data_IF_002070502240
#
_entry.id   IF_002070502240
#
_cell.length_a   1.000
_cell.length_b   1.000
_cell.length_c   1.000
_cell.angle_alpha   90.00
_cell.angle_beta   90.00
_cell.angle_gamma   90.00
#
_symmetry.space_group_name_H-M   'P 1'
#
loop_
_entity.id
_entity.type
_entity.pdbx_description
1 polymer ?
#
# COMPACT_ATOMS: atom_id res chain seq x y z
N UNK A 1 -3.36 -39.18 11.94
CA UNK A 1 -4.72 -38.68 12.54
C UNK A 1 -5.73 -38.95 11.52
N UNK A 2 -6.91 -39.92 11.50
CA UNK A 2 -8.00 -39.87 10.43
C UNK A 2 -9.19 -38.99 10.74
N UNK A 3 -9.00 -37.70 9.97
CA UNK A 3 -9.88 -36.47 10.21
C UNK A 3 -11.52 -36.93 9.76
N UNK A 4 -12.41 -37.36 10.66
CA UNK A 4 -14.03 -37.39 10.18
C UNK A 4 -14.77 -36.78 9.49
N UNK A 5 -13.89 -35.34 8.93
CA UNK A 5 -14.84 -34.44 8.09
C UNK A 5 -14.17 -34.87 6.51
N UNK A 6 -15.26 -35.05 5.16
CA UNK A 6 -14.41 -34.59 4.01
C UNK A 6 -13.67 -33.46 4.08
N UNK A 7 -12.94 -32.23 4.80
CA UNK A 7 -12.23 -31.51 4.30
C UNK A 7 -10.97 -31.16 3.97
N UNK A 8 -10.87 -30.69 2.57
CA UNK A 8 -9.79 -30.92 1.81
C UNK A 8 -9.22 -29.43 1.99
N UNK A 9 -8.69 -29.67 2.52
CA UNK A 9 -7.81 -28.22 3.59
C UNK A 9 -6.49 -27.76 2.50
N UNK A 10 -6.69 -28.09 1.51
CA UNK A 10 -5.44 -27.47 0.44
C UNK A 10 -6.26 -26.77 -0.65
N UNK A 11 -7.60 -26.85 -0.54
CA UNK A 11 -8.51 -25.84 -0.99
C UNK A 11 -8.95 -24.90 -0.25
N UNK A 12 -8.49 -24.63 1.52
CA UNK A 12 -8.53 -23.43 1.61
C UNK A 12 -7.44 -22.19 1.36
N UNK A 13 -8.21 -21.23 1.07
CA UNK A 13 -7.51 -20.20 0.35
C UNK A 13 -7.19 -19.33 2.13
N UNK A 14 -6.30 -19.39 2.63
CA UNK A 14 -6.47 -18.54 3.94
C UNK A 14 -4.74 -18.55 3.95
N UNK A 15 -4.41 -16.91 3.92
CA UNK A 15 -2.99 -16.41 3.96
C UNK A 15 -2.85 -14.85 4.15
N UNK A 16 -1.67 -13.97 4.55
CA UNK A 16 -2.08 -12.47 4.21
C UNK A 16 -2.23 -12.34 3.02
N UNK A 17 -3.40 -11.53 2.64
CA UNK A 17 -3.56 -11.02 1.62
C UNK A 17 -2.46 -9.38 0.94
N UNK A 18 -2.84 -9.35 0.14
CA UNK A 18 -2.03 -7.84 -0.35
C UNK A 18 -2.66 -7.67 -1.54
N UNK A 19 -2.76 -6.00 -1.26
CA UNK A 19 -3.54 -5.66 -1.91
C UNK A 19 -2.86 -4.36 -2.79
N UNK A 20 -2.79 -4.47 -4.39
CA UNK A 20 -2.14 -3.31 -4.77
C UNK A 20 -2.91 -2.56 -5.97
N UNK A 21 -2.42 -1.36 -6.52
CA UNK A 21 -3.40 -0.98 -7.24
C UNK A 21 -2.55 -0.12 -8.52
N UNK A 22 -2.83 -0.03 -9.63
CA UNK A 22 -2.21 0.92 -10.97
C UNK A 22 -3.30 1.63 -11.15
N UNK A 23 -3.39 2.80 -11.44
CA UNK A 23 -3.69 3.85 -12.29
C UNK A 23 -4.75 2.92 -13.86
N UNK A 24 -6.01 3.44 -13.69
CA UNK A 24 -6.79 2.63 -14.95
C UNK A 24 -6.45 3.09 -16.51
N UNK A 25 -6.20 2.07 -17.14
CA UNK A 25 -5.54 2.45 -17.91
C UNK A 25 -6.19 0.90 -19.21
N UNK A 26 -6.92 0.40 -19.20
CA UNK A 26 -7.89 -0.43 -19.73
C UNK A 26 -7.02 -1.81 -20.34
N UNK A 27 -6.53 -2.05 -19.82
CA UNK A 27 -5.34 -3.33 -19.85
C UNK A 27 -5.15 -3.47 -18.38
N UNK A 28 -5.02 -4.79 -18.52
CA UNK A 28 -5.30 -5.88 -17.39
C UNK A 28 -4.46 -7.41 -17.22
N UNK A 29 -3.80 -7.65 -16.17
CA UNK A 29 -2.70 -8.76 -16.10
C UNK A 29 -3.73 -10.29 -16.27
N UNK A 30 -3.51 -10.88 -17.28
CA UNK A 30 -3.45 -12.40 -17.67
C UNK A 30 -2.90 -13.03 -16.68
N UNK A 31 -1.90 -12.93 -15.85
CA UNK A 31 -0.96 -13.66 -15.05
C UNK A 31 -0.33 -13.17 -13.60
N UNK A 32 -0.78 -13.66 -12.63
CA UNK A 32 0.45 -13.08 -11.12
C UNK A 32 1.62 -12.44 -11.47
N UNK A 33 2.46 -13.07 -12.65
CA UNK A 33 3.52 -12.55 -13.06
C UNK A 33 3.77 -11.28 -13.71
N UNK A 34 2.75 -10.94 -14.06
CA UNK A 34 2.14 -9.31 -15.01
C UNK A 34 2.04 -8.39 -13.89
N UNK A 35 1.67 -8.68 -12.41
CA UNK A 35 1.31 -8.00 -11.22
C UNK A 35 2.93 -7.85 -10.04
N UNK A 36 3.12 -8.75 -10.19
CA UNK A 36 4.48 -9.80 -8.92
C UNK A 36 5.06 -10.56 -9.21
N UNK A 37 6.36 -10.49 -8.78
CA UNK A 37 7.35 -11.67 -8.59
C UNK A 37 6.69 -13.02 -7.82
N UNK A 38 6.65 -14.19 -8.61
CA UNK A 38 6.16 -15.02 -7.96
C UNK A 38 7.20 -16.24 -7.04
N UNK A 39 7.74 -15.72 -6.61
CA UNK A 39 8.86 -15.35 -5.89
C UNK A 39 9.58 -14.65 -4.77
N UNK A 40 10.30 -15.34 -3.65
CA UNK A 40 10.38 -13.96 -2.46
C UNK A 40 11.53 -12.88 -3.01
N UNK A 41 11.92 -12.12 -3.47
CA UNK A 41 10.99 -11.19 -2.01
C UNK A 41 9.36 -11.15 -2.62
N UNK A 42 9.18 -11.22 -3.84
CA UNK A 42 7.53 -10.75 -3.46
C UNK A 42 7.95 -8.98 -4.56
N UNK A 43 8.17 -8.50 -5.38
CA UNK A 43 8.55 -7.28 -5.80
C UNK A 43 7.41 -6.81 -6.80
N UNK A 44 6.83 -5.96 -6.41
CA UNK A 44 6.20 -5.68 -7.15
C UNK A 44 6.41 -5.34 -8.53
N UNK A 45 5.83 -5.57 -10.05
CA UNK A 45 6.12 -5.33 -11.25
C UNK A 45 6.02 -3.77 -11.26
N UNK A 46 6.42 -3.12 -12.64
CA UNK A 46 6.47 -1.43 -12.76
C UNK A 46 4.87 -1.05 -12.73
N UNK A 47 4.77 0.28 -12.23
CA UNK A 47 3.43 0.92 -12.49
C UNK A 47 2.53 -0.06 -11.39
N UNK A 48 2.85 -0.96 -10.43
CA UNK A 48 1.65 -1.44 -9.52
C UNK A 48 2.36 -0.96 -8.16
N UNK A 49 1.38 -0.42 -7.26
CA UNK A 49 1.59 0.33 -6.52
C UNK A 49 0.79 -0.76 -4.96
N UNK A 50 1.74 -1.20 -3.79
CA UNK A 50 1.65 -1.90 -2.62
C UNK A 50 0.74 -0.37 -1.24
N UNK A 51 -0.42 -0.87 -1.07
CA UNK A 51 -1.59 -0.23 -0.07
C UNK A 51 -0.57 -0.49 1.13
N UNK A 52 -0.09 -1.91 1.70
CA UNK A 52 0.96 -2.51 2.68
C UNK A 52 -0.03 -2.92 3.71
N UNK A 53 -0.25 -3.04 4.94
CA UNK A 53 -0.34 -4.09 5.69
C UNK A 53 -2.34 -3.36 5.77
N UNK A 54 -2.99 -4.35 6.30
CA UNK A 54 -4.34 -3.91 6.38
C UNK A 54 -4.74 -4.60 7.89
N UNK A 55 -5.55 -3.93 8.44
CA UNK A 55 -6.35 -4.52 10.01
C UNK A 55 -8.03 -5.21 9.30
N UNK A 56 -8.32 -6.43 10.00
CA UNK A 56 -9.59 -6.88 9.53
C UNK A 56 -9.75 -7.46 8.74
N UNK A 57 -8.25 -7.66 7.84
CA UNK A 57 -8.56 -8.07 6.29
C UNK A 57 -9.01 -7.05 5.39
N UNK A 58 -9.73 -7.92 4.08
CA UNK A 58 -10.73 -7.10 3.15
C UNK A 58 -11.90 -7.62 2.68
N UNK A 59 -12.81 -6.92 2.64
CA UNK A 59 -14.09 -7.39 2.43
C UNK A 59 -14.48 -7.20 1.14
N UNK A 60 -14.33 -8.24 -0.06
CA UNK A 60 -15.55 -7.75 -1.30
C UNK A 60 -17.09 -8.18 -1.42
N UNK A 61 -17.44 -7.43 -1.37
CA UNK A 61 -19.00 -7.20 -1.47
C UNK A 61 -19.84 -7.54 -3.35
N UNK A 62 -20.91 -8.16 -3.71
CA UNK A 62 -21.57 -8.12 -4.81
C UNK A 62 -22.91 -8.32 -4.34
N UNK A 63 -23.45 -7.37 -5.07
CA UNK A 63 -24.99 -7.42 -4.72
C UNK A 63 -25.77 -7.32 -6.15
N UNK A 64 -27.30 -7.60 -6.33
CA UNK A 64 -27.71 -7.09 -6.91
C UNK A 64 -29.57 -7.03 -7.05
N UNK A 65 -30.06 -6.07 -7.66
CA UNK A 65 -31.40 -5.95 -7.44
C UNK A 65 -32.15 -6.54 -8.57
N UNK A 66 -33.21 -7.36 -8.10
CA UNK A 66 -34.21 -7.85 -9.84
C UNK A 66 -35.34 -6.74 -9.21
N UNK A 67 -36.18 -7.17 -10.46
CA UNK A 67 -37.81 -6.44 -10.37
C UNK A 67 -38.32 -8.16 -10.91
N UNK A 68 -39.17 -7.99 -10.04
CA UNK A 68 -40.04 -9.07 -10.61
C UNK A 68 -41.58 -8.91 -11.09
N UNK A 69 -41.98 -9.20 -12.50
CA UNK A 69 -42.88 -9.36 -12.79
C UNK A 69 -44.11 -10.19 -12.64
N UNK A 70 -44.71 -9.59 -11.96
CA UNK A 70 -46.12 -10.77 -11.40
C UNK A 70 -47.26 -10.44 -11.86
N UNK A 71 -48.03 -11.59 -12.14
CA UNK A 71 -49.47 -11.49 -12.84
C UNK A 71 -50.31 -11.96 -11.54
N UNK A 72 -51.43 -11.30 -11.64
CA UNK A 72 -52.61 -11.84 -10.70
C UNK A 72 -52.65 -13.88 -10.68
N UNK A 73 -52.47 -13.83 -11.23
CA UNK A 73 -53.07 -15.35 -11.96
C UNK A 73 -52.14 -16.78 -11.62
N UNK A 74 -51.12 -16.11 -10.96
CA UNK A 74 -49.74 -17.18 -10.77
C UNK A 74 -49.27 -16.63 -9.43
N UNK A 75 -49.39 -17.54 -8.43
CA UNK A 75 -48.38 -17.48 -7.13
C UNK A 75 -47.20 -17.25 -7.25
N UNK A 76 -46.36 -16.07 -7.91
CA UNK A 76 -45.16 -15.98 -7.93
C UNK A 76 -44.63 -14.89 -8.90
N UNK A 77 -43.27 -14.78 -9.44
CA UNK A 77 -43.12 -13.97 -10.12
C UNK A 77 -42.97 -15.08 -11.39
N UNK A 78 -43.54 -14.01 -12.35
CA UNK A 78 -43.47 -14.83 -14.13
C UNK A 78 -41.98 -14.58 -14.41
N UNK A 79 -41.65 -13.51 -14.09
CA UNK A 79 -40.58 -13.00 -15.11
C UNK A 79 -39.70 -12.52 -13.64
N UNK A 80 -38.02 -12.46 -13.50
CA UNK A 80 -37.32 -12.02 -12.94
C UNK A 80 -36.20 -11.56 -13.94
N UNK A 81 -35.82 -9.67 -14.00
CA UNK A 81 -35.26 -8.85 -14.20
C UNK A 81 -34.54 -8.74 -13.29
N UNK A 82 -32.63 -8.50 -13.81
CA UNK A 82 -31.30 -7.99 -12.99
C UNK A 82 -31.47 -6.49 -13.42
N UNK A 83 -31.80 -5.45 -12.18
CA UNK A 83 -31.91 -3.85 -12.60
C UNK A 83 -30.79 -3.18 -11.98
N UNK A 84 -30.04 -3.69 -11.04
CA UNK A 84 -28.79 -3.43 -10.84
C UNK A 84 -27.93 -3.99 -10.21
N UNK A 85 -26.18 -3.61 -10.74
CA UNK A 85 -24.97 -4.32 -10.41
C UNK A 85 -24.75 -3.70 -9.08
N UNK A 86 -24.29 -4.19 -7.95
CA UNK A 86 -23.39 -3.44 -6.85
C UNK A 86 -21.65 -4.26 -6.55
N UNK A 87 -21.07 -3.73 -6.49
CA UNK A 87 -19.72 -4.54 -6.53
C UNK A 87 -18.87 -3.63 -5.39
N UNK A 88 -18.59 -3.34 -3.77
CA UNK A 88 -17.74 -3.14 -3.21
C UNK A 88 -16.38 -3.98 -2.74
N UNK A 89 -15.16 -2.95 -2.51
CA UNK A 89 -14.45 -3.58 -1.70
C UNK A 89 -13.70 -2.67 -0.74
N UNK A 90 -13.60 -3.39 0.94
CA UNK A 90 -13.72 -2.53 1.85
C UNK A 90 -12.35 -3.27 2.69
N UNK A 91 -11.50 -2.00 3.66
CA UNK A 91 -10.42 -2.61 4.06
C UNK A 91 -9.85 -1.09 5.04
N UNK A 92 -9.35 -1.96 5.95
CA UNK A 92 -8.53 -0.92 7.02
C UNK A 92 -7.25 -0.92 6.93
N UNK A 93 -6.86 0.32 6.08
CA UNK A 93 -5.15 0.19 5.99
C UNK A 93 -4.64 0.77 7.43
N UNK A 94 -3.49 0.06 7.58
CA UNK A 94 -2.88 -0.12 8.65
C UNK A 94 -1.63 1.22 8.33
N UNK A 95 -0.74 0.85 7.26
CA UNK A 95 -0.58 1.91 6.68
C UNK A 95 -0.76 3.34 6.48
N UNK A 96 -0.32 4.20 7.06
CA UNK A 96 -1.01 6.00 7.01
C UNK A 96 0.02 6.68 6.38
N UNK A 97 0.59 6.34 5.43
CA UNK A 97 1.54 7.12 4.43
C UNK A 97 0.64 8.18 3.53
N UNK A 98 1.46 8.95 3.37
CA UNK A 98 0.75 9.99 2.56
C UNK A 98 -0.12 9.88 1.24
N UNK A 99 0.81 8.72 0.99
CA UNK A 99 0.34 8.28 -0.76
C UNK A 99 -1.22 6.94 -0.59
N UNK A 100 -1.32 6.91 0.98
CA UNK A 100 -2.68 5.77 1.06
C UNK A 100 -3.62 7.06 1.29
N UNK A 101 -3.09 8.13 1.98
CA UNK A 101 -3.77 9.14 2.20
C UNK A 101 -4.70 9.91 1.65
N UNK A 102 -3.93 9.99 -0.07
CA UNK A 102 -4.00 10.53 -1.10
C UNK A 102 -5.19 9.68 -1.84
N UNK A 103 -5.37 8.46 -1.76
CA UNK A 103 -5.98 7.37 -2.45
C UNK A 103 -7.37 7.90 -1.43
N UNK A 104 -7.16 7.15 -0.20
CA UNK A 104 -8.65 7.03 0.27
C UNK A 104 -9.50 8.11 0.18
N UNK A 105 -8.91 9.19 0.44
CA UNK A 105 -9.45 10.65 0.76
C UNK A 105 -9.89 11.86 -0.45
N UNK A 106 -8.80 11.00 -1.61
CA UNK A 106 -9.08 11.86 -2.57
C UNK A 106 -8.15 13.28 -2.54
N UNK A 107 -7.08 12.44 -2.61
CA UNK A 107 -5.93 13.81 -1.92
C UNK A 107 -5.31 14.34 -3.17
N UNK A 108 -5.21 15.91 -3.04
CA UNK A 108 -4.44 16.41 -4.63
C UNK A 108 -3.05 16.29 -4.55
N UNK A 109 -2.15 16.88 -5.57
CA UNK A 109 -1.08 16.74 -5.87
C UNK A 109 -0.01 16.66 -4.51
N UNK A 110 1.05 15.84 -4.21
CA UNK A 110 1.89 15.63 -3.09
C UNK A 110 2.81 16.98 -3.38
N UNK A 111 3.28 18.06 -2.67
CA UNK A 111 4.61 19.13 -2.88
C UNK A 111 5.01 18.30 -1.59
N UNK A 112 6.79 17.63 -2.32
CA UNK A 112 7.56 18.01 -1.52
C UNK A 112 8.25 18.72 -0.77
N UNK A 113 9.31 19.47 -0.05
CA UNK A 113 9.64 20.46 0.28
C UNK A 113 10.98 19.67 1.31
N UNK A 114 12.85 20.15 0.31
CA UNK A 114 13.60 19.99 1.20
C UNK A 114 14.14 20.32 2.17
N UNK A 115 14.25 19.17 3.33
CA UNK A 115 14.94 20.19 4.06
C UNK A 115 16.20 21.36 3.82
N UNK A 116 15.69 22.19 5.13
CA UNK A 116 16.86 23.50 5.20
C UNK A 116 18.04 23.13 6.15
N UNK A 117 19.12 23.00 5.21
CA UNK A 117 20.69 22.62 5.78
C UNK A 117 21.32 23.99 6.18
N UNK A 118 21.34 23.88 7.78
CA UNK A 118 22.91 25.16 8.33
C UNK A 118 23.92 24.72 7.49
N UNK A 119 25.20 25.42 8.38
CA UNK A 119 26.25 25.79 8.37
C UNK A 119 26.90 24.34 7.87
N UNK A 120 27.64 23.05 6.65
CA UNK A 120 28.32 22.25 6.93
C UNK A 120 29.53 21.98 7.33
N UNK A 121 29.93 20.93 8.37
CA UNK A 121 30.68 20.76 8.67
C UNK A 121 31.60 19.31 7.97
N UNK A 122 33.34 19.01 8.23
CA UNK A 122 33.40 17.85 7.37
C UNK A 122 33.62 16.37 8.47
N UNK A 123 33.66 15.27 8.24
CA UNK A 123 34.24 14.52 9.76
C UNK A 123 35.53 14.61 9.48
N UNK A 124 35.88 14.07 10.92
CA UNK A 124 37.62 14.03 11.25
C UNK A 124 37.55 12.53 11.40
N UNK A 125 37.47 11.69 11.23
CA UNK A 125 37.52 10.33 11.01
C UNK A 125 36.61 9.30 10.63
N UNK A 126 37.08 8.57 9.63
CA UNK A 126 36.01 7.95 8.81
C UNK A 126 34.93 6.89 10.22
N UNK A 127 33.65 6.66 9.56
CA UNK A 127 32.74 6.49 10.42
C UNK A 127 32.55 5.07 9.62
N UNK A 128 32.33 3.63 10.56
CA UNK A 128 32.07 2.59 10.23
C UNK A 128 30.05 2.68 10.04
N UNK A 129 30.16 1.73 9.44
CA UNK A 129 28.61 0.80 9.63
C UNK A 129 27.90 0.88 10.62
N UNK A 130 26.86 0.81 11.27
CA UNK A 130 26.35 1.11 12.54
C UNK A 130 26.97 1.74 13.86
N UNK A 131 27.67 3.01 13.33
CA UNK A 131 27.98 3.92 14.19
C UNK A 131 27.17 4.79 14.99
N UNK A 132 27.09 5.14 16.07
CA UNK A 132 26.11 6.28 16.71
C UNK A 132 27.12 7.40 17.20
N UNK A 133 28.35 7.17 17.28
CA UNK A 133 28.94 8.64 17.68
C UNK A 133 29.86 9.23 16.13
N UNK A 134 29.62 10.47 15.96
CA UNK A 134 30.27 11.11 15.45
C UNK A 134 31.35 12.31 15.47
N UNK A 135 32.43 12.69 15.02
CA UNK A 135 33.46 13.30 15.48
C UNK A 135 33.79 14.51 14.15
N UNK A 136 32.83 15.46 14.42
CA UNK A 136 33.08 16.55 13.10
C UNK A 136 33.72 17.90 13.85
N UNK A 137 34.19 18.76 12.50
CA UNK A 137 35.31 19.34 12.52
C UNK A 137 34.78 20.64 13.49
N UNK A 138 33.23 21.08 13.29
CA UNK A 138 33.18 21.62 14.45
C UNK A 138 31.68 21.40 14.84
N UNK A 139 31.37 20.97 16.32
CA UNK A 139 29.86 20.76 16.60
C UNK A 139 29.18 22.04 16.60
N UNK A 140 29.33 23.44 16.19
CA UNK A 140 28.57 24.60 16.50
C UNK A 140 27.43 24.39 15.16
N UNK A 141 26.12 25.07 15.74
CA UNK A 141 24.58 24.87 15.07
C UNK A 141 24.16 23.70 15.27
N UNK A 142 24.58 22.15 15.69
CA UNK A 142 24.19 21.42 16.12
C UNK A 142 23.17 21.51 17.30
N UNK A 143 22.26 20.88 17.91
CA UNK A 143 21.50 20.79 18.63
C UNK A 143 20.90 19.44 19.48
N UNK A 144 21.15 19.76 20.67
CA UNK A 144 20.23 18.32 20.97
C UNK A 144 18.80 17.84 20.99
N UNK A 145 18.88 16.99 20.34
CA UNK A 145 16.87 16.53 20.18
C UNK A 145 16.74 16.73 18.58
N UNK A 146 17.84 17.87 17.71
CA UNK A 146 17.66 17.69 16.32
C UNK A 146 17.70 16.92 15.57
N UNK A 147 18.20 17.22 14.23
CA UNK A 147 18.30 16.23 13.04
C UNK A 147 19.73 17.24 12.91
N UNK A 148 20.50 15.60 11.76
CA UNK A 148 22.00 15.67 11.55
C UNK A 148 21.63 14.96 9.87
N UNK A 149 22.32 15.97 8.89
CA UNK A 149 22.15 15.23 7.53
C UNK A 149 23.76 14.54 7.05
N UNK A 150 23.89 13.64 6.48
CA UNK A 150 25.29 13.42 6.44
C UNK A 150 24.97 12.95 4.63
N UNK A 151 25.99 13.68 4.21
CA UNK A 151 26.13 13.42 2.55
C UNK A 151 27.38 12.61 2.03
N UNK A 152 27.89 11.87 1.68
CA UNK A 152 28.74 11.55 0.75
C UNK A 152 28.52 11.44 -0.70
N UNK A 153 28.91 11.46 -1.54
CA UNK A 153 28.57 10.96 -2.98
C UNK A 153 26.73 10.90 -3.10
N UNK A 154 26.61 9.55 -3.34
CA UNK A 154 25.08 8.96 -3.47
C UNK A 154 24.44 8.64 -2.35
N UNK A 155 25.28 8.63 -1.00
CA UNK A 155 25.02 7.73 0.19
C UNK A 155 24.65 9.21 1.35
N UNK A 156 22.92 9.24 1.31
CA UNK A 156 22.67 10.32 2.12
C UNK A 156 21.55 9.53 3.29
N UNK A 157 22.25 10.17 4.66
CA UNK A 157 21.49 9.61 5.50
C UNK A 157 21.13 10.75 6.84
N UNK A 158 19.73 11.13 6.91
CA UNK A 158 19.11 12.03 8.25
C UNK A 158 18.99 11.00 9.55
N UNK A 159 19.67 11.20 10.64
CA UNK A 159 19.67 10.99 12.03
C UNK A 159 19.04 11.92 13.19
N UNK A 160 19.06 11.52 14.68
CA UNK A 160 18.42 12.16 15.17
C UNK A 160 19.72 12.21 16.33
N UNK A 161 19.78 13.52 16.89
CA UNK A 161 21.07 14.00 17.53
C UNK A 161 20.60 13.23 19.08
N UNK A 162 21.05 12.77 19.66
CA UNK A 162 20.57 12.39 21.16
C UNK A 162 21.23 13.15 22.52
N UNK A 163 23.02 13.38 22.01
CA UNK A 163 23.48 14.65 22.75
C UNK A 163 24.61 14.84 21.87
N UNK A 164 25.40 16.25 22.47
CA UNK A 164 26.01 16.84 21.46
C UNK A 164 27.23 16.87 23.27
N UNK A 165 28.60 16.80 22.90
CA UNK A 165 29.83 16.58 23.64
C UNK A 165 31.06 17.50 22.73
N UNK A 166 30.89 18.61 22.72
CA UNK A 166 32.15 19.49 21.82
C UNK A 166 31.53 19.39 20.19
N UNK A 167 32.92 19.04 19.84
CA UNK A 167 33.19 18.41 18.58
C UNK A 167 32.48 16.72 18.32
N UNK A 168 31.58 16.24 19.24
CA UNK A 168 31.58 14.69 19.07
C UNK A 168 30.24 14.88 19.15
N UNK A 169 28.86 14.26 18.81
CA UNK A 169 27.84 14.17 18.16
C UNK A 169 27.28 13.15 18.30
N UNK A 170 26.15 12.17 19.24
CA UNK A 170 25.88 10.79 19.29
C UNK A 170 24.26 10.96 18.60
N UNK A 171 24.09 9.88 17.95
CA UNK A 171 22.90 9.70 17.21
C UNK A 171 22.35 8.64 18.71
N UNK A 172 21.02 8.82 18.18
CA UNK A 172 19.44 7.61 18.44
C UNK A 172 19.68 6.76 17.86
N UNK A 173 20.00 6.70 16.95
CA UNK A 173 20.19 5.47 15.85
C UNK A 173 21.33 5.40 15.37
N UNK A 174 21.85 3.77 14.97
CA UNK A 174 22.69 3.64 14.15
C UNK A 174 22.89 4.03 12.92
N UNK A 175 23.94 4.73 11.99
CA UNK A 175 24.11 4.65 10.36
C UNK A 175 23.93 3.45 9.89
N UNK A 176 23.47 3.42 8.64
CA UNK A 176 23.24 2.59 7.95
C UNK A 176 24.17 2.03 6.76
N UNK A 177 25.30 3.94 6.56
CA UNK A 177 25.82 3.16 5.55
C UNK A 177 27.28 3.91 6.21
N UNK A 178 28.50 3.21 5.94
CA UNK A 178 29.45 4.00 6.23
C UNK A 178 30.36 4.98 5.64
N UNK A 179 31.09 6.00 6.19
CA UNK A 179 31.08 7.53 5.77
C UNK A 179 32.43 7.47 5.61
N UNK A 180 33.58 8.29 5.03
CA UNK A 180 34.91 8.92 5.07
C UNK A 180 34.60 10.12 5.45
N UNK A 181 36.24 10.55 5.89
CA UNK A 181 36.55 12.49 5.89
C UNK A 181 35.90 13.42 4.96
N UNK A 182 35.39 12.08 3.58
CA UNK A 182 35.11 13.28 2.68
C UNK A 182 33.63 13.97 2.71
N UNK A 183 32.60 12.99 3.67
CA UNK A 183 31.33 13.26 3.73
C UNK A 183 30.97 14.58 4.48
N UNK A 184 29.85 15.57 3.96
CA UNK A 184 29.69 16.54 4.54
C UNK A 184 28.76 16.19 5.44
N UNK A 185 28.56 17.06 6.49
CA UNK A 185 27.89 16.75 8.08
C UNK A 185 27.36 18.17 7.85
N UNK A 186 25.59 18.43 7.92
CA UNK A 186 24.79 19.34 8.16
C UNK A 186 24.00 19.48 9.44
N UNK A 187 23.63 20.14 10.32
CA UNK A 187 22.82 21.08 11.22
C UNK A 187 21.30 20.61 9.95
N UNK A 188 20.36 20.25 10.37
CA UNK A 188 19.03 20.02 9.71
C UNK A 188 18.49 21.41 10.25
N UNK A 189 18.06 22.39 9.89
CA UNK A 189 17.37 23.58 11.18
C UNK A 189 15.82 23.76 10.74
N UNK A 190 15.46 23.04 9.41
CA UNK A 190 14.49 22.84 9.04
C UNK A 190 14.06 21.21 8.41
N UNK A 191 12.80 20.63 8.82
CA UNK A 191 12.76 19.52 8.40
C UNK A 191 11.89 19.55 6.81
N UNK A 192 12.39 18.65 6.13
CA UNK A 192 11.58 18.62 4.78
C UNK A 192 10.10 18.21 5.29
N UNK A 193 9.08 18.35 4.15
CA UNK A 193 8.25 18.02 4.55
C UNK A 193 7.01 18.19 2.97
N UNK A 194 5.97 16.66 3.66
CA UNK A 194 5.14 16.39 2.35
C UNK A 194 3.79 17.31 2.23
N UNK A 195 3.17 17.93 1.79
CA UNK A 195 2.16 17.90 1.67
C UNK A 195 1.60 18.25 0.94
N UNK A 196 -0.12 17.79 1.15
CA UNK A 196 -1.33 17.01 0.56
C UNK A 196 -2.29 18.25 0.73
N UNK A 197 -3.16 18.64 -0.47
CA UNK A 197 -4.71 19.35 -0.16
C UNK A 197 -5.52 18.43 -0.04
N UNK A 198 -6.82 18.42 0.43
CA UNK A 198 -7.90 17.52 0.06
C UNK A 198 -9.11 18.84 -0.10
N UNK A 199 -9.62 18.66 -1.35
CA UNK A 199 -10.54 19.29 -1.91
C UNK A 199 -12.11 19.34 -2.36
N UNK A 200 -12.97 19.42 -2.83
CA UNK A 200 -14.20 19.28 -3.35
C UNK A 200 -13.83 18.98 -4.81
N UNK A 201 -12.78 17.61 -5.56
CA UNK A 201 -12.41 17.73 -6.30
C UNK A 201 -14.39 17.01 -7.30
N UNK A 202 -14.29 17.09 -8.51
CA UNK A 202 -15.33 16.49 -9.21
C UNK A 202 -15.01 15.09 -9.85
N UNK A 203 -13.76 15.23 -10.18
CA UNK A 203 -13.36 13.95 -10.94
C UNK A 203 -13.02 13.23 -10.02
N UNK A 204 -13.22 11.92 -9.50
CA UNK A 204 -12.70 10.66 -8.82
C UNK A 204 -12.04 10.28 -9.65
N UNK A 205 -10.42 10.12 -9.69
CA UNK A 205 -10.05 8.54 -10.88
C UNK A 205 -10.04 7.38 -10.54
N UNK A 206 -10.24 6.59 -11.63
CA UNK A 206 -10.55 5.03 -12.02
C UNK A 206 -9.25 4.77 -11.85
N UNK A 207 -9.42 3.40 -11.19
CA UNK A 207 -7.63 2.17 -10.93
C UNK A 207 -8.05 1.35 -11.12
N UNK A 208 -7.16 0.07 -11.20
CA UNK A 208 -7.26 -1.37 -11.36
C UNK A 208 -6.60 -1.94 -10.05
N UNK A 209 -7.42 -2.70 -9.51
CA UNK A 209 -7.11 -3.24 -8.21
C UNK A 209 -6.51 -4.47 -8.38
N UNK A 210 -5.79 -5.66 -7.95
CA UNK A 210 -5.34 -6.55 -7.64
C UNK A 210 -5.31 -7.50 -6.02
N UNK A 211 -6.04 -8.21 -5.79
CA UNK A 211 -5.54 -9.00 -4.65
C UNK A 211 -5.20 -10.08 -4.93
N UNK A 212 -4.03 -9.94 -3.89
CA UNK A 212 -3.24 -11.04 -3.98
C UNK A 212 -3.23 -12.20 -2.54
N UNK A 213 -3.66 -13.10 -2.90
CA UNK A 213 -3.40 -14.04 -1.30
C UNK A 213 -2.78 -15.39 -1.89
N UNK A 214 -1.80 -15.77 -0.57
CA UNK A 214 -1.14 -16.95 -0.77
C UNK A 214 -2.29 -18.57 -0.28
N UNK A 215 -2.19 -19.60 -1.02
CA UNK A 215 -3.07 -21.06 -0.86
C UNK A 215 -1.87 -21.32 -0.19
N UNK A 216 -2.80 -22.48 1.52
CA UNK A 216 -1.83 -23.54 2.45
C UNK A 216 -0.54 -24.53 1.45
N UNK A 217 -0.79 -24.53 0.18
CA UNK A 217 0.14 -25.36 -0.93
C UNK A 217 0.77 -24.73 -0.93
N UNK A 218 0.71 -23.03 -0.83
CA UNK A 218 1.95 -21.73 -1.45
C UNK A 218 1.73 -21.35 -2.64
N UNK A 219 0.74 -22.00 -3.82
CA UNK A 219 0.33 -21.39 -5.20
C UNK A 219 -0.22 -20.36 -4.34
N UNK A 220 -0.53 -18.96 -5.52
CA UNK A 220 -1.05 -18.08 -5.80
C UNK A 220 -2.55 -17.53 -5.93
N UNK A 221 -3.01 -17.11 -5.56
CA UNK A 221 -4.25 -16.43 -5.41
C UNK A 221 -4.62 -15.10 -6.09
N UNK A 222 -5.37 -14.65 -7.07
CA UNK A 222 -5.14 -13.21 -7.73
C UNK A 222 -6.85 -13.14 -8.00
N UNK A 223 -7.07 -12.19 -7.48
CA UNK A 223 -8.58 -10.91 -7.72
C UNK A 223 -8.38 -9.69 -8.17
N UNK A 224 -8.65 -9.70 -9.64
CA UNK A 224 -8.72 -8.94 -10.43
C UNK A 224 -9.85 -7.85 -10.30
N UNK A 225 -9.55 -6.27 -9.88
CA UNK A 225 -10.73 -5.84 -10.49
C UNK A 225 -10.47 -4.29 -11.46
N UNK A 226 -11.10 -4.75 -12.55
CA UNK A 226 -11.00 -4.17 -13.84
C UNK A 226 -10.55 -2.69 -13.40
N UNK A 227 -11.70 -2.41 -13.01
CA UNK A 227 -11.90 -0.94 -12.85
C UNK A 227 -13.07 -0.36 -11.49
N UNK A 228 -12.23 0.05 -10.80
CA UNK A 228 -13.10 0.52 -9.37
C UNK A 228 -12.74 2.26 -9.07
N UNK A 229 -13.38 2.61 -8.92
CA UNK A 229 -13.03 4.47 -8.09
C UNK A 229 -13.17 4.77 -6.55
N UNK A 230 -12.70 5.29 -5.50
CA UNK A 230 -12.72 5.13 -4.19
C UNK A 230 -14.46 5.87 -3.80
N UNK A 231 -14.95 4.93 -3.55
CA UNK A 231 -16.59 5.69 -2.54
C UNK A 231 -16.54 7.09 -1.94
N UNK A 232 -17.46 7.16 -1.66
CA UNK A 232 -17.87 8.64 -1.62
C UNK A 232 -19.08 8.86 0.04
N UNK A 233 -18.67 7.30 0.20
CA UNK A 233 -19.53 7.04 1.79
C UNK A 233 -18.57 7.50 3.05
N UNK A 234 -19.80 7.38 3.97
CA UNK A 234 -18.72 8.37 5.24
C UNK A 234 -17.54 7.58 5.62
N UNK A 235 -16.72 8.01 5.78
CA UNK A 235 -14.92 7.94 5.90
C UNK A 235 -15.14 8.75 7.14
N UNK A 236 -15.32 7.82 8.62
CA UNK A 236 -14.33 8.63 9.51
C UNK A 236 -12.62 8.16 9.71
N UNK A 237 -12.15 9.31 10.14
CA UNK A 237 -10.97 9.09 10.71
C UNK A 237 -10.31 10.09 12.36
N UNK A 238 -10.75 8.65 13.15
CA UNK A 238 -10.39 9.25 14.76
C UNK A 238 -9.00 9.18 14.50
N UNK A 239 -8.59 10.35 16.19
CA UNK A 239 -7.72 10.68 16.11
C UNK A 239 -7.03 10.35 17.37
N UNK A 240 -7.10 9.41 18.07
CA UNK A 240 -6.89 8.27 18.86
C UNK A 240 -5.44 8.31 19.50
N UNK A 241 -5.33 7.83 21.06
CA UNK A 241 -3.65 7.54 21.35
C UNK A 241 -3.65 6.32 20.65
N UNK A 242 -4.61 4.92 20.23
CA UNK A 242 -4.26 3.80 19.73
C UNK A 242 -3.84 3.59 18.00
N UNK A 243 -4.18 2.69 17.40
CA UNK A 243 -3.37 2.67 16.13
C UNK A 243 -4.70 3.58 15.00
N UNK A 244 -3.65 3.79 14.47
CA UNK A 244 -4.35 5.12 13.56
C UNK A 244 -4.57 4.32 12.21
N UNK A 245 -5.95 3.78 11.76
CA UNK A 245 -6.52 2.79 10.84
C UNK A 245 -6.64 4.07 9.50
N UNK A 246 -7.02 4.11 8.13
CA UNK A 246 -7.34 4.47 7.54
C UNK A 246 -8.61 3.88 6.31
N UNK A 247 -9.66 3.94 6.57
CA UNK A 247 -10.95 3.33 5.48
C UNK A 247 -10.75 3.58 4.47
N UNK A 248 -10.84 2.43 3.95
CA UNK A 248 -10.49 2.65 2.14
C UNK A 248 -11.72 1.84 1.76
N UNK A 249 -12.78 2.69 0.78
CA UNK A 249 -13.88 2.03 0.04
C UNK A 249 -13.73 2.28 -1.26
N UNK A 250 -13.89 0.72 -2.02
CA UNK A 250 -14.17 0.85 -3.58
C UNK A 250 -15.61 0.77 -4.09
N UNK A 251 -15.72 1.34 -5.24
CA UNK A 251 -17.20 0.85 -6.13
C UNK A 251 -16.15 0.77 -6.80
N UNK A 252 -16.47 -0.60 -8.06
CA UNK A 252 -16.44 -1.12 -9.18
C UNK A 252 -17.05 -0.62 -10.10
N UNK A 253 -16.83 -1.02 -11.23
CA UNK A 253 -18.07 -0.43 -12.60
C UNK A 253 -17.44 -1.84 -13.51
N UNK A 254 -18.72 -2.18 -14.55
CA UNK A 254 -18.17 -2.64 -15.73
C UNK A 254 -17.50 -2.35 -16.72
N UNK A 255 -16.73 -2.93 -17.37
CA UNK A 255 -15.86 -2.23 -18.33
C UNK A 255 -16.30 -2.91 -19.69
N UNK A 256 -16.54 -1.72 -20.63
CA UNK A 256 -17.06 -1.94 -22.35
C UNK A 256 -16.39 -2.93 -22.81
N UNK A 257 -16.77 -3.99 -23.82
CA UNK A 257 -15.89 -4.47 -25.03
C UNK A 257 -15.51 -5.96 -24.06
N UNK A 258 -15.98 -5.91 -22.97
CA UNK A 258 -15.65 -7.33 -21.95
C UNK A 258 -16.85 -8.21 -21.49
N UNK A 259 -16.77 -9.47 -21.55
CA UNK A 259 -17.75 -10.29 -21.97
C UNK A 259 -18.32 -10.35 -20.63
N UNK A 260 -19.65 -10.03 -20.27
CA UNK A 260 -20.63 -9.88 -19.17
C UNK A 260 -20.31 -10.74 -18.01
N UNK A 261 -19.36 -11.64 -18.28
CA UNK A 261 -19.31 -12.70 -17.32
C UNK A 261 -18.01 -12.01 -16.52
N UNK A 262 -16.93 -11.14 -17.22
CA UNK A 262 -15.97 -10.79 -16.28
C UNK A 262 -15.78 -9.74 -16.66
N UNK A 263 -16.82 -8.51 -16.82
CA UNK A 263 -16.51 -7.13 -17.12
C UNK A 263 -16.49 -6.16 -15.94
N UNK A 264 -16.81 -6.87 -14.84
CA UNK A 264 -15.99 -6.11 -13.43
C UNK A 264 -14.75 -6.76 -13.07
N UNK A 265 -14.77 -8.14 -12.24
CA UNK A 265 -13.59 -8.45 -12.10
C UNK A 265 -13.53 -10.11 -12.35
N UNK A 266 -12.11 -10.61 -12.63
CA UNK A 266 -12.17 -11.79 -12.42
C UNK A 266 -10.83 -12.39 -11.66
N UNK A 267 -10.84 -14.03 -11.50
CA UNK A 267 -9.55 -14.13 -10.66
C UNK A 267 -8.74 -15.36 -11.47
N UNK A 268 -7.68 -15.24 -11.03
CA UNK A 268 -6.25 -16.09 -11.46
C UNK A 268 -5.84 -17.24 -10.30
N UNK A 269 -5.94 -18.28 -10.66
CA UNK A 269 -5.26 -19.71 -9.33
C UNK A 269 -4.27 -19.93 -10.25
N UNK A 270 -3.22 -20.38 -9.45
CA UNK A 270 -2.24 -20.91 -9.00
C UNK A 270 -2.30 -22.41 -9.19
N UNK A 271 -2.14 -22.94 -10.10
CA UNK A 271 -2.70 -24.78 -10.11
C UNK A 271 -1.25 -25.84 -9.59
N UNK A 272 -0.59 -26.44 -9.26
CA UNK A 272 0.94 -26.88 -8.91
C UNK A 272 0.17 -28.87 -9.29
N UNK A 273 0.51 -28.33 -10.72
CA UNK A 273 0.44 -29.86 -11.38
C UNK A 273 -0.84 -30.74 -11.07
N UNK A 274 -1.81 -30.77 -12.56
CA UNK A 274 -3.12 -31.82 -11.95
C UNK A 274 -2.75 -33.78 -11.75
N UNK A 275 -2.89 -34.12 -10.70
CA UNK A 275 -3.50 -35.18 -10.97
C UNK A 275 -4.72 -35.12 -11.34
N UNK A 276 -5.20 -35.47 -12.55
CA UNK A 276 -6.45 -36.07 -13.21
C UNK A 276 -6.57 -37.00 -12.61
N UNK A 277 -7.67 -36.88 -12.23
CA UNK A 277 -8.54 -38.34 -11.95
C UNK A 277 -10.09 -38.20 -12.51
N UNK A 278 -10.73 -38.65 -13.09
CA UNK A 278 -11.57 -38.78 -13.90
C UNK A 278 -12.88 -38.24 -13.23
#
# INVERSE_FOLDING_TARGET
>A
MGDIYKVNSDRIVGGPGRLVFKPYDGTYPDTISDVMDTASPYSLEDGWQDLGATNDGIATSRSFDTEEFEVDQVVGAVDTDITSWEHTLETNLAENTVENRKLALIGGTIIESSPVLGTSTSLTGDIALNATILKVASGSGFAEGGFIGITEESKSETKKIARINGNTIYLTSPLENAFTTTATVSPITELGYKRIGYGTVQDVPFHTFALISQKKDGSLYMCVIRKAKVSGEDKEQTYSKEKRLLPLQLSAFPVDNVAQEENVYYEIEQIVSTTSFP
#
